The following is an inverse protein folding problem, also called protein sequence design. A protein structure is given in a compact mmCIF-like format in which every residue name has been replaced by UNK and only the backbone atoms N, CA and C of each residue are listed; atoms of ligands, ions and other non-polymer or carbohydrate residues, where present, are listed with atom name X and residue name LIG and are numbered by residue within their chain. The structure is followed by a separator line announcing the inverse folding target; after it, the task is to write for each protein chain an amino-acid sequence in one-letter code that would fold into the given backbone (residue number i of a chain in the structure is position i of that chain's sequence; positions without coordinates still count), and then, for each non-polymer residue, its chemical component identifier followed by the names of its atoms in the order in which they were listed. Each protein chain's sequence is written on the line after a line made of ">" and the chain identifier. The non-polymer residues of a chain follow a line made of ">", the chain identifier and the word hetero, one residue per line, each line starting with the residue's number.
data_IF_187144541990
#
_entry.id   IF_187144541990
#
_cell.length_a   1.000
_cell.length_b   1.000
_cell.length_c   1.000
_cell.angle_alpha   90.00
_cell.angle_beta   90.00
_cell.angle_gamma   90.00
#
_symmetry.space_group_name_H-M   'P 1'
#
loop_
_entity.id
_entity.type
_entity.pdbx_description
1 polymer ?
#
# COMPACT_ATOMS: atom_id res chain seq x y z
N UNK A 1 16.69 33.53 9.46
CA UNK A 1 16.50 32.96 10.90
C UNK A 1 14.96 31.85 10.49
N UNK A 2 15.06 30.62 10.27
CA UNK A 2 14.03 29.53 9.75
C UNK A 2 13.45 28.48 10.60
N UNK A 3 12.13 28.68 11.44
CA UNK A 3 12.34 28.06 12.23
C UNK A 3 11.85 26.50 11.68
N UNK A 4 12.44 25.25 11.93
CA UNK A 4 12.01 23.96 11.43
C UNK A 4 10.99 23.47 12.51
N UNK A 5 9.50 23.40 11.88
CA UNK A 5 8.77 23.45 12.70
C UNK A 5 8.19 21.68 12.39
N UNK A 6 8.22 20.48 13.07
CA UNK A 6 7.63 19.63 12.93
C UNK A 6 6.07 19.48 13.08
N UNK A 7 5.35 18.81 11.78
CA UNK A 7 3.75 19.30 11.84
C UNK A 7 3.10 18.60 12.73
N UNK A 8 1.86 19.05 13.22
CA UNK A 8 1.27 17.82 14.34
C UNK A 8 0.79 16.79 14.06
N UNK A 9 0.66 16.94 12.31
CA UNK A 9 -0.16 15.75 12.01
C UNK A 9 0.96 15.12 10.65
N UNK A 10 0.57 13.44 10.36
CA UNK A 10 1.42 12.86 9.27
C UNK A 10 1.33 13.64 7.87
N UNK A 11 2.06 14.41 7.63
CA UNK A 11 1.82 15.22 6.16
C UNK A 11 1.97 13.90 5.02
N UNK A 12 1.69 12.98 4.84
CA UNK A 12 1.36 11.86 3.91
C UNK A 12 -0.19 11.53 3.86
N UNK A 13 -0.57 11.70 4.65
CA UNK A 13 -2.24 11.97 4.78
C UNK A 13 -3.00 12.64 4.01
N UNK A 14 -1.88 13.97 3.94
CA UNK A 14 -2.33 15.23 2.79
C UNK A 14 -2.34 15.25 1.70
N UNK A 15 -0.91 14.47 1.74
CA UNK A 15 -0.10 14.08 -0.03
C UNK A 15 -0.43 13.22 -0.71
N UNK A 16 -0.85 12.18 -0.19
CA UNK A 16 -1.70 10.96 -0.72
C UNK A 16 -2.95 11.37 -1.38
N UNK A 17 -3.10 10.99 -2.72
CA UNK A 17 -4.96 11.03 -3.19
C UNK A 17 -5.13 9.48 -3.07
N UNK A 18 -6.28 9.51 -2.29
CA UNK A 18 -6.68 8.73 -1.49
C UNK A 18 -8.65 8.53 -2.22
N UNK A 19 -9.18 7.47 -2.47
CA UNK A 19 -10.41 7.77 -3.07
C UNK A 19 -11.18 6.32 -2.82
N UNK A 20 -12.79 5.70 -2.25
CA UNK A 20 -13.64 4.84 -2.72
C UNK A 20 -13.86 4.48 -3.65
N UNK A 21 -13.32 3.17 -3.81
CA UNK A 21 -14.76 2.03 -4.81
C UNK A 21 -15.15 1.20 -4.67
N UNK A 22 -16.40 0.89 -4.94
CA UNK A 22 -16.73 -0.50 -5.04
C UNK A 22 -15.57 -1.68 -5.93
N UNK A 23 -15.22 -2.57 -5.20
CA UNK A 23 -14.28 -3.71 -5.36
C UNK A 23 -15.11 -4.94 -5.62
N UNK A 24 -16.07 -5.09 -5.73
CA UNK A 24 -16.68 -6.09 -5.89
C UNK A 24 -16.87 -7.51 -5.61
N UNK A 25 -16.52 -7.53 -4.38
CA UNK A 25 -16.71 -8.58 -3.60
C UNK A 25 -14.80 -9.00 -3.44
N UNK A 26 -14.05 -8.40 -3.48
CA UNK A 26 -12.85 -8.45 -3.09
C UNK A 26 -12.47 -8.26 -1.54
N UNK A 27 -12.02 -9.37 -1.26
CA UNK A 27 -11.53 -9.60 0.38
C UNK A 27 -10.76 -8.72 0.55
N UNK A 28 -10.21 -7.60 0.11
CA UNK A 28 -9.51 -7.20 0.40
C UNK A 28 -9.93 -5.41 0.78
N UNK A 29 -9.54 -5.07 2.23
CA UNK A 29 -10.02 -3.91 2.52
C UNK A 29 -9.34 -2.38 1.51
N UNK A 30 -8.06 -2.50 1.20
CA UNK A 30 -7.77 -1.40 0.15
C UNK A 30 -7.05 -1.99 -0.90
N UNK A 31 -6.26 -0.97 -1.86
CA UNK A 31 -5.21 -1.23 -2.57
C UNK A 31 -3.72 0.05 -2.78
N UNK A 32 -3.02 -0.22 -2.76
CA UNK A 32 -2.02 0.74 -2.93
C UNK A 32 -1.41 0.16 -4.76
N UNK A 33 -1.66 0.96 -5.71
CA UNK A 33 -1.30 0.35 -6.89
C UNK A 33 -0.05 1.49 -7.37
N UNK A 34 1.13 1.16 -7.93
CA UNK A 34 1.92 1.36 -8.43
C UNK A 34 2.46 3.16 -8.55
N UNK A 35 1.49 3.57 -9.19
CA UNK A 35 1.32 5.18 -9.29
C UNK A 35 0.83 5.92 -7.82
N UNK A 36 0.63 4.97 -6.79
CA UNK A 36 0.88 5.54 -5.61
C UNK A 36 -0.76 6.34 -4.74
N UNK A 37 -1.71 6.05 -5.35
CA UNK A 37 -3.01 6.27 -4.85
C UNK A 37 -3.45 5.09 -3.99
N UNK A 38 -4.26 5.49 -3.02
CA UNK A 38 -5.30 4.58 -2.30
C UNK A 38 -6.33 4.33 -2.80
N UNK A 39 -6.45 3.08 -2.73
CA UNK A 39 -8.12 2.72 -3.57
C UNK A 39 -8.61 2.11 -1.71
N UNK A 40 -9.45 2.62 -1.38
CA UNK A 40 -10.29 2.22 -0.18
C UNK A 40 -11.55 1.36 -1.05
N UNK A 41 -11.75 -0.11 -0.31
CA UNK A 41 -12.82 -0.58 -0.73
C UNK A 41 -14.04 -0.43 0.50
N UNK A 42 -14.95 0.34 -0.75
CA UNK A 42 -16.22 0.70 -0.18
C UNK A 42 -16.88 0.12 0.97
N UNK A 43 -17.21 -1.23 0.69
CA UNK A 43 -17.89 -2.47 1.35
C UNK A 43 -17.50 -2.77 2.62
N UNK A 44 -15.54 -2.41 2.73
CA UNK A 44 -14.84 -3.15 3.68
C UNK A 44 -15.08 -2.25 4.92
N UNK A 45 -15.60 -0.91 4.89
CA UNK A 45 -15.69 -0.44 5.92
C UNK A 45 -17.45 -0.06 6.67
N UNK A 46 -18.49 -0.34 5.66
CA UNK A 46 -19.93 -0.54 5.67
C UNK A 46 -20.28 -1.18 6.96
N UNK A 47 -19.83 -2.28 7.29
CA UNK A 47 -20.08 -3.13 8.24
C UNK A 47 -19.42 -2.85 9.49
N UNK A 48 -18.41 -2.48 9.68
CA UNK A 48 -17.24 -2.16 10.64
C UNK A 48 -17.38 -0.73 10.86
N UNK A 49 -18.19 -0.15 11.43
CA UNK A 49 -18.01 1.37 11.74
C UNK A 49 -17.05 1.81 12.80
N UNK A 50 -15.62 1.24 12.57
CA UNK A 50 -14.66 1.42 13.91
C UNK A 50 -14.00 2.37 13.12
N UNK A 51 -13.35 3.81 12.79
CA UNK A 51 -12.86 4.42 12.74
C UNK A 51 -11.50 4.42 13.10
N UNK A 52 -11.02 3.29 13.89
CA UNK A 52 -9.56 2.98 14.38
C UNK A 52 -8.90 1.84 13.23
N UNK A 53 -9.85 0.95 12.60
CA UNK A 53 -9.81 0.20 11.69
C UNK A 53 -9.78 0.45 10.24
N UNK A 54 -10.35 1.24 9.69
CA UNK A 54 -10.08 2.26 8.87
C UNK A 54 -8.76 3.33 8.66
N UNK A 55 -8.48 3.79 9.79
CA UNK A 55 -7.20 4.40 9.86
C UNK A 55 -6.02 3.37 9.97
N UNK A 56 -5.96 2.03 10.49
CA UNK A 56 -4.72 1.17 10.37
C UNK A 56 -5.07 0.96 9.14
N UNK A 57 -6.01 0.61 8.42
CA UNK A 57 -5.69 0.70 6.91
C UNK A 57 -5.20 1.31 6.31
N UNK A 58 -5.36 2.40 6.07
CA UNK A 58 -4.88 3.76 5.94
C UNK A 58 -2.87 3.84 6.20
N UNK A 59 -2.77 3.95 7.40
CA UNK A 59 -1.64 3.69 7.73
C UNK A 59 -0.71 2.55 6.75
N UNK A 60 -1.06 1.27 6.82
CA UNK A 60 -0.66 -0.01 6.08
C UNK A 60 -0.53 0.59 4.71
N UNK A 61 -1.26 1.08 3.85
CA UNK A 61 -1.69 1.59 2.66
C UNK A 61 -0.59 2.37 2.15
N UNK A 62 -0.39 3.40 3.10
CA UNK A 62 0.99 4.38 3.14
C UNK A 62 2.38 4.01 3.50
N UNK A 63 2.78 2.99 3.72
CA UNK A 63 3.75 2.44 3.72
C UNK A 63 3.93 2.06 2.71
N UNK A 64 2.64 1.05 1.86
CA UNK A 64 3.05 0.99 0.52
C UNK A 64 3.26 1.84 -0.56
N UNK A 65 2.68 3.44 -0.05
CA UNK A 65 2.95 4.13 -1.25
C UNK A 65 4.44 4.72 -0.64
N UNK A 66 4.89 4.44 0.83
CA UNK A 66 6.46 5.17 0.55
C UNK A 66 7.31 3.41 0.06
N UNK A 67 7.07 2.83 0.27
CA UNK A 67 7.76 1.54 -0.61
C UNK A 67 7.84 1.33 -2.46
N UNK A 68 6.85 2.14 -2.71
CA UNK A 68 6.73 2.52 -4.48
C UNK A 68 7.92 3.82 -4.37
N UNK A 69 7.11 4.75 -3.52
CA UNK A 69 7.97 6.27 -3.92
C UNK A 69 9.68 5.95 -3.86
N UNK A 70 10.07 5.04 -2.77
CA UNK A 70 11.42 4.80 -2.26
C UNK A 70 11.90 4.00 -3.18
N UNK A 71 11.61 3.13 -4.19
CA UNK A 71 12.04 2.31 -5.07
C UNK A 71 12.04 0.52 -4.89
N UNK A 72 11.61 0.13 -3.49
CA UNK A 72 11.76 -0.84 -2.32
C UNK A 72 10.80 -1.66 -2.96
N UNK A 73 9.93 -1.44 -3.68
CA UNK A 73 8.49 -2.51 -3.97
C UNK A 73 8.17 -2.08 -5.21
N UNK A 74 8.47 -3.09 -6.21
CA UNK A 74 7.83 -2.75 -7.69
C UNK A 74 7.35 -4.12 -8.51
N UNK A 75 6.11 -4.28 -9.11
CA UNK A 75 5.53 -4.96 -9.67
C UNK A 75 5.94 -4.66 -11.29
N UNK A 76 6.46 -5.84 -12.07
CA UNK A 76 6.52 -5.60 -12.87
C UNK A 76 6.67 -6.84 -14.14
N UNK A 77 7.06 -6.73 -15.23
CA UNK A 77 7.71 -8.15 -16.29
C UNK A 77 9.30 -7.73 -16.39
N UNK A 78 10.15 -9.27 -16.49
CA UNK A 78 11.71 -9.21 -16.37
C UNK A 78 11.91 -9.13 -17.57
N UNK A 79 13.22 -9.03 -18.29
CA UNK A 79 14.07 -9.05 -19.67
C UNK A 79 13.28 -9.84 -20.52
N UNK A 80 12.97 -10.68 -19.37
CA UNK A 80 12.59 -12.58 -20.41
C UNK A 80 10.94 -12.80 -20.18
N UNK A 81 10.30 -11.86 -20.75
CA UNK A 81 9.02 -11.68 -20.37
C UNK A 81 8.12 -12.21 -19.17
N UNK A 82 8.87 -12.98 -17.79
CA UNK A 82 7.96 -13.37 -16.42
C UNK A 82 7.87 -11.89 -15.81
N UNK A 83 6.59 -12.39 -15.04
CA UNK A 83 5.88 -11.78 -14.35
C UNK A 83 7.04 -11.65 -12.58
N UNK A 84 7.17 -10.63 -12.19
CA UNK A 84 8.32 -10.45 -11.15
C UNK A 84 7.74 -9.27 -10.37
N UNK A 85 8.21 -9.76 -8.63
CA UNK A 85 7.97 -8.72 -8.16
C UNK A 85 9.61 -8.06 -7.51
N UNK A 86 9.64 -7.18 -7.29
CA UNK A 86 11.60 -6.31 -7.20
C UNK A 86 10.67 -6.20 -5.27
N UNK A 87 11.55 -6.28 -4.68
CA UNK A 87 11.24 -6.17 -3.15
C UNK A 87 13.15 -5.92 -2.81
N UNK A 88 13.60 -4.67 -2.21
CA UNK A 88 14.49 -4.28 -1.72
C UNK A 88 15.73 -4.71 -2.71
N UNK A 89 15.36 -4.51 -4.33
CA UNK A 89 16.14 -4.77 -5.02
C UNK A 89 16.38 -6.24 -5.81
N UNK A 90 15.60 -6.82 -5.32
CA UNK A 90 15.58 -8.56 -5.39
C UNK A 90 14.53 -8.95 -5.96
N UNK A 91 14.69 -9.88 -6.80
CA UNK A 91 13.78 -10.23 -8.10
C UNK A 91 12.76 -11.46 -7.10
N UNK A 92 11.87 -11.90 -7.37
CA UNK A 92 11.14 -12.48 -6.97
C UNK A 92 9.95 -13.08 -8.24
N UNK A 93 9.53 -14.32 -8.18
CA UNK A 93 8.79 -14.75 -8.90
C UNK A 93 7.14 -14.63 -8.49
N UNK A 94 6.65 -13.67 -9.51
CA UNK A 94 4.96 -13.12 -8.92
C UNK A 94 4.14 -14.17 -8.51
N UNK A 95 4.39 -15.74 -9.62
CA UNK A 95 3.54 -16.94 -9.15
C UNK A 95 4.02 -17.61 -7.48
N UNK A 96 4.90 -17.16 -7.11
CA UNK A 96 5.42 -17.59 -5.41
C UNK A 96 4.74 -16.07 -4.62
N UNK A 97 4.68 -15.51 -5.45
CA UNK A 97 3.63 -14.03 -4.12
C UNK A 97 2.85 -13.45 -4.77
N UNK A 98 2.16 -14.73 -4.52
CA UNK A 98 0.33 -14.52 -4.66
C UNK A 98 0.17 -12.86 -3.69
N UNK A 99 -0.50 -11.64 -4.10
CA UNK A 99 -0.62 -10.34 -4.25
C UNK A 99 -1.29 -10.04 -2.85
N UNK A 100 -1.58 -11.34 -1.83
CA UNK A 100 -1.85 -10.88 -0.57
C UNK A 100 -1.87 -11.68 0.46
N UNK A 101 -0.55 -12.69 0.25
CA UNK A 101 0.06 -13.42 1.37
C UNK A 101 1.03 -12.32 2.45
N UNK A 102 -0.04 -12.33 3.73
CA UNK A 102 0.39 -11.55 4.81
C UNK A 102 2.01 -11.91 5.28
N UNK A 103 3.20 -13.15 4.99
CA UNK A 103 3.82 -13.38 5.23
C UNK A 103 4.98 -12.64 4.37
N UNK A 104 4.36 -12.08 3.57
CA UNK A 104 5.32 -11.48 2.59
C UNK A 104 6.03 -10.41 3.01
N UNK A 105 7.36 -10.41 2.47
CA UNK A 105 8.37 -9.25 3.87
C UNK A 105 7.88 -7.83 3.45
N UNK A 106 6.84 -7.33 2.54
CA UNK A 106 6.51 -6.07 2.54
C UNK A 106 5.04 -5.70 2.56
N UNK A 107 4.63 -6.91 3.54
CA UNK A 107 3.03 -7.14 4.04
C UNK A 107 3.58 -6.87 5.54
N UNK A 108 4.45 -7.44 6.07
CA UNK A 108 5.18 -7.54 6.83
C UNK A 108 5.12 -6.07 7.72
N UNK A 109 4.36 -5.32 8.60
CA UNK A 109 4.26 -4.39 9.45
C UNK A 109 5.48 -4.11 9.69
N UNK A 110 6.57 -3.18 9.54
CA UNK A 110 7.50 -2.51 10.37
C UNK A 110 7.13 -1.92 11.77
N UNK A 111 6.75 -2.78 12.31
CA UNK A 111 6.04 -1.92 13.79
C UNK A 111 5.49 -0.97 14.44
#
# INVERSE_FOLDING_TARGET
>A
MAFKIKPPFNLALLSTSMFERDMKGDQVHARTPKNGVIILNEDSFTKERDPGEKLKTIVHELEHVRQYKDGELNYGINGAGKEVVYWKGKEYPYAKMASADPNQPWEQEPY
#
